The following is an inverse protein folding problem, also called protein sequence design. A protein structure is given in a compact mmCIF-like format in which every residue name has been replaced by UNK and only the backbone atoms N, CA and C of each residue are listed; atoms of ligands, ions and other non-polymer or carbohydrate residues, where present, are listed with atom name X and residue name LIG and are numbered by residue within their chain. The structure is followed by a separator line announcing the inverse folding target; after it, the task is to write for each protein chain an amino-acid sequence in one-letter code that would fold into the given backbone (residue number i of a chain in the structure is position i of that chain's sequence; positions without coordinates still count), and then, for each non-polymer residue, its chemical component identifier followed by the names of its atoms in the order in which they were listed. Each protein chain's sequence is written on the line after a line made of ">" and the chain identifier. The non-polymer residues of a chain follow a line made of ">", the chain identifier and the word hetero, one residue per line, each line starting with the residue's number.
data_IF_079816666993
#
_entry.id   IF_079816666993
#
_cell.length_a   1.000
_cell.length_b   1.000
_cell.length_c   1.000
_cell.angle_alpha   90.00
_cell.angle_beta   90.00
_cell.angle_gamma   90.00
#
_symmetry.space_group_name_H-M   'P 1'
#
loop_
_entity.id
_entity.type
_entity.pdbx_description
1 polymer ?
#
# COMPACT_ATOMS: atom_id res chain seq x y z
N UNK A 1 14.61 -9.70 -21.27
CA UNK A 1 14.25 -9.28 -19.74
C UNK A 1 13.28 -9.47 -19.43
N UNK A 2 13.23 -10.31 -18.08
CA UNK A 2 11.75 -10.12 -17.40
C UNK A 2 11.26 -8.83 -17.13
N UNK A 3 9.92 -9.09 -16.88
CA UNK A 3 8.79 -7.90 -16.68
C UNK A 3 9.61 -7.24 -15.37
N UNK A 4 9.76 -5.81 -15.40
CA UNK A 4 10.20 -5.59 -14.04
C UNK A 4 8.80 -5.31 -12.89
N UNK A 5 7.53 -5.32 -13.57
CA UNK A 5 6.41 -5.44 -12.55
C UNK A 5 5.98 -6.87 -11.92
N UNK A 6 6.77 -8.51 -13.17
CA UNK A 6 6.26 -9.34 -12.86
C UNK A 6 7.28 -9.68 -11.10
N UNK A 7 8.71 -9.47 -12.07
CA UNK A 7 9.45 -9.94 -10.88
C UNK A 7 9.51 -8.94 -9.32
N UNK A 8 8.88 -7.59 -9.79
CA UNK A 8 8.42 -6.90 -8.21
C UNK A 8 7.54 -7.78 -7.53
N UNK A 9 6.44 -8.34 -8.57
CA UNK A 9 5.62 -8.90 -7.76
C UNK A 9 6.11 -10.60 -6.88
N UNK A 10 6.83 -11.05 -7.85
CA UNK A 10 7.03 -12.42 -7.40
C UNK A 10 8.53 -12.80 -6.16
N UNK A 11 9.05 -11.24 -5.99
CA UNK A 11 9.65 -10.64 -4.82
C UNK A 11 8.18 -10.49 -3.59
N UNK A 12 7.79 -9.75 -3.84
CA UNK A 12 6.29 -9.50 -2.98
C UNK A 12 5.63 -10.58 -2.30
N UNK A 13 5.27 -11.02 -2.96
CA UNK A 13 4.61 -12.54 -2.75
C UNK A 13 5.80 -13.54 -1.87
N UNK A 14 7.40 -13.37 -2.47
CA UNK A 14 8.21 -14.85 -1.49
C UNK A 14 7.76 -13.79 -0.35
N UNK A 15 8.13 -12.34 0.29
CA UNK A 15 8.16 -12.12 1.37
C UNK A 15 6.52 -12.32 2.28
N UNK A 16 5.67 -12.15 1.47
CA UNK A 16 4.37 -12.11 2.13
C UNK A 16 4.17 -13.91 1.97
N UNK A 17 4.89 -14.40 1.41
CA UNK A 17 4.79 -16.38 1.92
C UNK A 17 5.98 -16.59 3.25
N UNK A 18 6.62 -15.77 3.67
CA UNK A 18 7.77 -15.43 4.82
C UNK A 18 6.84 -15.20 6.04
N UNK A 19 6.33 -14.18 6.26
CA UNK A 19 5.78 -13.16 7.42
C UNK A 19 3.97 -13.40 6.40
N UNK A 20 3.27 -14.29 7.15
CA UNK A 20 2.11 -14.97 6.33
C UNK A 20 0.95 -14.00 7.17
N UNK A 21 -0.17 -13.01 6.66
CA UNK A 21 -0.88 -12.47 7.15
C UNK A 21 -1.79 -13.79 7.17
N UNK A 22 -2.66 -14.27 8.67
CA UNK A 22 -3.78 -15.33 8.68
C UNK A 22 -4.61 -15.30 7.88
N UNK A 23 -5.55 -15.86 7.36
CA UNK A 23 -6.67 -16.26 6.64
C UNK A 23 -7.10 -15.70 5.44
N UNK A 24 -6.00 -15.40 4.57
CA UNK A 24 -6.06 -15.36 3.39
C UNK A 24 -5.55 -16.22 2.86
N UNK A 25 -6.88 -16.56 1.28
CA UNK A 25 -6.81 -17.23 0.48
C UNK A 25 -5.87 -16.79 -0.78
N UNK A 26 -5.20 -17.64 -1.09
CA UNK A 26 -4.11 -17.39 -2.49
C UNK A 26 -4.76 -16.90 -3.17
N UNK A 27 -6.00 -16.21 -3.89
CA UNK A 27 -6.61 -15.02 -4.79
C UNK A 27 -6.18 -13.98 -3.87
N UNK A 28 -7.10 -14.02 -2.69
CA UNK A 28 -6.48 -12.78 -1.75
C UNK A 28 -5.01 -12.33 -1.62
N UNK A 29 -4.44 -13.03 -1.41
CA UNK A 29 -3.01 -13.00 -0.81
C UNK A 29 -2.30 -12.05 -2.54
N UNK A 30 -2.76 -12.88 -3.47
CA UNK A 30 -2.31 -12.60 -4.73
C UNK A 30 -2.72 -10.88 -5.25
N UNK A 31 -4.08 -10.46 -4.93
CA UNK A 31 -4.66 -9.46 -4.81
C UNK A 31 -3.79 -8.42 -3.77
N UNK A 32 -4.01 -8.42 -2.68
CA UNK A 32 -3.39 -8.14 -1.42
C UNK A 32 -1.75 -7.36 -1.84
N UNK A 33 -0.74 -8.58 -2.58
CA UNK A 33 0.46 -8.50 -3.18
C UNK A 33 0.44 -7.35 -4.27
N UNK A 34 -0.49 -7.47 -5.27
CA UNK A 34 -0.49 -6.71 -6.31
C UNK A 34 -0.78 -4.80 -5.49
N UNK A 35 -1.78 -4.95 -4.41
CA UNK A 35 -1.69 -3.79 -3.93
C UNK A 35 -0.81 -3.18 -3.65
N UNK A 36 0.53 -3.64 -2.81
CA UNK A 36 1.81 -3.31 -2.79
C UNK A 36 2.67 -2.98 -4.69
N UNK A 37 2.63 -3.93 -5.05
CA UNK A 37 3.20 -3.64 -6.44
C UNK A 37 2.90 -2.36 -7.28
N UNK A 38 1.45 -2.03 -6.99
CA UNK A 38 1.11 -0.66 -7.16
C UNK A 38 1.85 0.32 -6.28
N UNK A 39 1.68 0.60 -4.61
CA UNK A 39 2.39 1.49 -4.11
C UNK A 39 4.23 1.44 -4.63
N UNK A 40 4.53 0.21 -4.55
CA UNK A 40 5.51 0.50 -4.46
C UNK A 40 6.60 1.22 -6.04
N UNK A 41 5.18 0.86 -6.92
CA UNK A 41 5.90 1.77 -8.37
C UNK A 41 5.66 3.16 -8.32
N UNK A 42 4.53 3.24 -7.35
CA UNK A 42 4.36 5.05 -7.18
C UNK A 42 5.95 5.34 -6.52
N UNK A 43 6.01 4.69 -5.21
CA UNK A 43 7.46 5.27 -4.66
C UNK A 43 8.67 5.36 -5.88
N UNK A 44 8.73 4.32 -6.33
CA UNK A 44 10.17 4.16 -7.47
C UNK A 44 9.87 4.95 -8.62
N UNK A 45 8.71 5.00 -8.83
CA UNK A 45 8.50 6.23 -10.45
C UNK A 45 8.65 7.78 -9.42
N UNK A 46 8.10 7.81 -8.51
CA UNK A 46 8.02 9.35 -7.67
C UNK A 46 6.28 10.09 -7.94
N UNK A 47 6.08 9.21 -9.14
CA UNK A 47 4.40 9.53 -9.39
C UNK A 47 3.32 9.18 -8.75
N UNK A 48 2.36 9.63 -7.86
CA UNK A 48 2.67 10.88 -7.07
C UNK A 48 3.59 10.66 -5.98
N UNK A 49 4.53 12.34 -6.16
CA UNK A 49 5.61 12.33 -4.99
C UNK A 49 4.88 12.11 -3.57
N UNK A 50 3.94 12.32 -3.41
CA UNK A 50 2.86 12.62 -1.86
C UNK A 50 2.70 10.93 -1.82
N UNK A 51 2.85 9.94 -2.88
CA UNK A 51 3.18 8.36 -1.92
C UNK A 51 4.41 7.97 -1.11
N UNK A 52 5.37 8.75 -1.97
CA UNK A 52 6.86 8.36 -1.11
C UNK A 52 7.05 9.58 0.61
N UNK A 53 6.21 10.88 0.10
CA UNK A 53 6.08 11.88 1.18
C UNK A 53 5.81 11.23 2.57
N UNK A 54 4.22 10.66 1.90
CA UNK A 54 3.65 9.90 2.83
C UNK A 54 4.73 8.39 3.39
N UNK A 55 5.31 7.87 3.06
CA UNK A 55 6.05 6.80 3.43
C UNK A 55 7.00 7.28 4.05
N UNK A 56 7.96 8.53 3.76
CA UNK A 56 8.83 8.92 4.33
C UNK A 56 8.47 10.15 5.90
N UNK A 57 7.17 9.98 5.64
CA UNK A 57 6.86 10.62 7.09
C UNK A 57 5.79 9.45 8.16
N UNK A 58 5.51 8.70 7.46
CA UNK A 58 4.86 7.48 8.54
C UNK A 58 5.96 6.68 9.41
N UNK A 59 6.87 6.44 8.58
CA UNK A 59 8.14 5.95 8.92
C UNK A 59 8.70 6.76 10.14
N UNK A 60 8.76 8.25 10.22
CA UNK A 60 9.14 9.13 11.00
C UNK A 60 8.07 9.52 12.10
N UNK A 61 7.43 8.72 12.00
CA UNK A 61 6.20 8.69 13.16
C UNK A 61 6.12 7.15 13.93
N UNK A 62 7.09 6.29 13.48
CA UNK A 62 7.12 5.23 14.08
C UNK A 62 6.58 4.14 13.39
N UNK A 63 6.27 3.75 12.37
CA UNK A 63 5.61 2.65 11.73
C UNK A 63 6.83 2.22 10.95
N UNK A 64 6.75 0.58 11.04
CA UNK A 64 7.43 -0.18 10.31
C UNK A 64 7.43 0.14 8.75
N UNK A 65 8.68 -0.17 7.94
CA UNK A 65 7.96 -0.29 6.67
C UNK A 65 6.81 -0.53 5.52
N UNK A 66 6.70 -2.03 5.92
CA UNK A 66 5.49 -2.63 5.99
C UNK A 66 4.27 -2.23 6.08
N UNK A 67 4.01 -1.84 7.38
CA UNK A 67 2.77 -1.22 8.09
C UNK A 67 2.89 0.22 7.49
N UNK A 68 3.60 0.79 7.23
CA UNK A 68 3.14 2.17 6.32
C UNK A 68 2.92 2.02 5.33
N UNK A 69 3.36 1.17 4.15
CA UNK A 69 2.97 0.50 3.12
C UNK A 69 1.35 -0.09 2.57
N UNK A 70 1.16 -0.83 4.00
CA UNK A 70 -0.24 -1.38 3.99
C UNK A 70 -0.92 -0.30 4.49
N UNK A 71 -0.76 1.00 5.42
CA UNK A 71 -1.20 2.36 5.54
C UNK A 71 -1.66 3.00 3.94
N UNK A 72 -0.83 3.05 3.32
CA UNK A 72 -0.66 3.16 2.29
C UNK A 72 -1.98 2.94 0.90
N UNK A 73 -1.94 1.40 1.16
CA UNK A 73 -2.26 0.47 0.33
C UNK A 73 -3.74 0.84 0.60
N UNK A 74 -4.41 1.20 1.75
CA UNK A 74 -5.75 1.31 2.25
C UNK A 74 -6.23 2.38 1.08
N UNK A 75 -5.73 3.42 1.24
CA UNK A 75 -5.97 4.55 0.48
C UNK A 75 -5.91 4.55 -1.18
N UNK A 76 -5.17 3.49 -1.94
CA UNK A 76 -4.92 3.21 -2.87
C UNK A 76 -6.44 2.30 -2.87
N UNK A 77 -6.67 1.88 -2.19
CA UNK A 77 -7.75 0.73 -2.55
C UNK A 77 -9.00 1.39 -2.58
N UNK A 78 -9.07 2.16 -1.77
CA UNK A 78 -9.93 3.58 -0.73
C UNK A 78 -10.37 4.67 -2.48
N UNK A 79 -9.42 4.89 -2.94
CA UNK A 79 -9.05 5.75 -4.26
C UNK A 79 -9.68 4.76 -5.80
N UNK A 80 -9.08 3.42 -5.60
CA UNK A 80 -9.63 2.88 -6.84
C UNK A 80 -11.39 2.42 -6.48
N UNK A 81 -11.67 2.26 -5.77
CA UNK A 81 -12.75 1.84 -5.47
C UNK A 81 -13.78 3.28 -5.67
N UNK A 82 -13.74 4.72 -5.22
CA UNK A 82 -13.85 5.99 -5.68
C UNK A 82 -13.66 5.98 -7.47
N UNK A 83 -12.66 5.69 -7.97
CA UNK A 83 -12.62 5.90 -9.12
C UNK A 83 -13.59 5.50 -9.97
N UNK A 84 -13.81 4.07 -9.72
CA UNK A 84 -14.47 2.91 -10.07
C UNK A 84 -16.34 3.60 -10.04
N UNK A 85 -16.49 3.97 -9.09
CA UNK A 85 -18.12 4.56 -8.84
C UNK A 85 -17.84 6.43 -9.46
N UNK A 86 -17.06 7.00 -9.66
CA UNK A 86 -17.63 8.19 -10.20
C UNK A 86 -16.63 8.17 -11.36
N UNK A 87 -16.32 6.42 -12.23
CA UNK A 87 -15.56 7.25 -13.67
C UNK A 87 -14.66 8.11 -13.75
N UNK A 88 -13.89 8.47 -12.92
CA UNK A 88 -13.09 9.48 -12.88
C UNK A 88 -12.06 9.49 -11.70
N UNK A 89 -10.67 9.31 -11.73
CA UNK A 89 -9.44 9.59 -11.05
C UNK A 89 -9.45 10.61 -10.54
N UNK A 90 -9.13 11.33 -9.23
CA UNK A 90 -9.15 12.33 -8.51
C UNK A 90 -7.94 12.81 -7.57
N UNK A 91 -6.80 12.69 -8.20
CA UNK A 91 -5.44 13.39 -7.76
C UNK A 91 -5.66 13.79 -6.48
N UNK A 92 -6.38 14.83 -6.29
CA UNK A 92 -6.02 16.04 -5.68
C UNK A 92 -7.35 15.40 -4.87
N UNK A 93 -7.97 14.70 -4.24
CA UNK A 93 -8.72 13.68 -3.22
C UNK A 93 -7.39 12.54 -2.49
N UNK A 94 -6.86 11.57 -3.82
CA UNK A 94 -6.00 11.03 -3.79
C UNK A 94 -4.38 11.80 -2.26
N UNK A 95 -4.13 12.60 -3.04
CA UNK A 95 -3.09 13.41 -2.34
C UNK A 95 -3.29 13.78 -0.93
N UNK A 96 -4.94 14.32 -1.07
CA UNK A 96 -5.38 14.77 0.43
C UNK A 96 -5.34 13.32 1.55
N UNK A 97 -6.13 12.36 0.68
CA UNK A 97 -5.82 11.10 1.68
C UNK A 97 -4.87 10.73 2.40
N UNK A 98 -3.94 10.84 1.67
CA UNK A 98 -2.58 10.27 1.86
C UNK A 98 -1.58 11.17 3.25
N UNK A 99 -1.92 12.49 2.66
CA UNK A 99 -2.01 13.47 3.62
C UNK A 99 -2.54 13.51 5.13
N UNK A 100 -3.27 13.12 5.36
CA UNK A 100 -4.62 12.32 6.13
C UNK A 100 -4.05 11.47 7.02
N UNK A 101 -3.27 10.44 6.51
CA UNK A 101 -2.71 9.31 7.21
C UNK A 101 -1.83 9.86 8.22
N UNK A 102 -1.72 8.85 9.55
CA UNK A 102 -0.67 9.34 10.31
C UNK A 102 -0.64 7.56 10.88
N UNK A 103 0.40 7.33 11.90
CA UNK A 103 0.98 6.42 12.38
C UNK A 103 -0.36 6.06 13.61
N UNK A 104 -0.64 7.35 14.29
CA UNK A 104 -1.89 7.11 15.02
C UNK A 104 -3.26 7.02 14.62
N UNK A 105 -3.39 7.17 13.68
CA UNK A 105 -4.61 6.98 13.05
C UNK A 105 -4.40 5.27 12.06
N UNK A 106 -3.73 5.28 11.87
CA UNK A 106 -3.67 3.93 11.36
C UNK A 106 -3.21 2.81 12.54
N UNK A 107 -2.41 2.88 13.58
CA UNK A 107 -2.80 1.50 14.83
C UNK A 107 -4.23 1.79 14.97
N UNK A 108 -5.10 3.53 15.18
CA UNK A 108 -6.14 2.97 15.66
C UNK A 108 -6.87 2.45 14.90
N UNK A 109 -6.85 2.14 13.72
CA UNK A 109 -7.94 1.27 13.22
C UNK A 109 -7.79 -0.08 13.20
N UNK A 110 -6.90 -0.42 14.14
CA UNK A 110 -6.40 -1.91 14.19
C UNK A 110 -5.52 -2.19 12.92
N UNK A 111 -4.20 -2.11 13.22
CA UNK A 111 -3.40 -3.19 12.12
C UNK A 111 -3.71 -4.50 12.38
N UNK A 112 -3.57 -4.82 10.97
CA UNK A 112 -3.39 -6.60 10.23
C UNK A 112 -3.19 -7.27 11.52
N UNK A 113 -3.79 -8.26 11.68
CA UNK A 113 -2.97 -9.33 12.97
C UNK A 113 -1.73 -10.03 12.39
N UNK A 114 -0.44 -9.38 12.82
CA UNK A 114 1.05 -9.97 12.29
C UNK A 114 2.07 -8.99 12.32
N UNK A 115 1.73 -7.98 13.00
CA UNK A 115 2.99 -7.36 12.96
C UNK A 115 3.31 -7.21 14.31
N UNK A 116 4.62 -8.37 14.77
CA UNK A 116 5.57 -8.35 15.78
C UNK A 116 6.65 -9.54 15.76
#
# INVERSE_FOLDING_TARGET
>A
MADPQQALFERLLAEHVADPHPGLSDARLRLHVTMHVVVETQIESGDPPQTRETLERLIGEGLERHDAVHAICSVVADELLSTLEAQRYDAKRYATRLASLSARVWRAKGSIPGAS
#
